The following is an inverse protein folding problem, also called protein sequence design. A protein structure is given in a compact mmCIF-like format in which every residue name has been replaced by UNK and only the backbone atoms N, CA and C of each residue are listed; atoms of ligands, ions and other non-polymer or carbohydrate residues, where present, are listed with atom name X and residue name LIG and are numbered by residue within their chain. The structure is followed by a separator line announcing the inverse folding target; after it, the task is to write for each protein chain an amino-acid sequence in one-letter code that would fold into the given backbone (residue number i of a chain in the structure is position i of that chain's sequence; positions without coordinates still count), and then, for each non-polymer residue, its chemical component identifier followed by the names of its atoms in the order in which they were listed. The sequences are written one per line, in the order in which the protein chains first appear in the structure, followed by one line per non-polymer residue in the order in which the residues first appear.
data_IF_242112646658
#
_entry.id   IF_242112646658
#
_cell.length_a   1.000
_cell.length_b   1.000
_cell.length_c   1.000
_cell.angle_alpha   90.00
_cell.angle_beta   90.00
_cell.angle_gamma   90.00
#
_symmetry.space_group_name_H-M   'P 1'
#
loop_
_entity.id
_entity.type
_entity.pdbx_description
1 polymer ?
#
# COMPACT_ATOMS: atom_id res chain seq x y z
N UNK A 1 1.45 -9.04 12.36
CA UNK A 1 -0.39 -8.80 12.62
C UNK A 1 -1.42 -9.65 11.46
N UNK A 2 -1.14 -11.16 11.94
CA UNK A 2 -2.35 -11.73 10.59
C UNK A 2 -3.97 -11.47 11.21
N UNK A 3 -4.48 -11.35 10.84
CA UNK A 3 -5.89 -11.13 11.27
C UNK A 3 -6.89 -11.56 9.93
N UNK A 4 -8.18 -11.91 10.15
CA UNK A 4 -8.96 -11.53 8.89
C UNK A 4 -9.01 -10.99 7.95
N UNK A 5 -8.30 -10.38 7.76
CA UNK A 5 -8.32 -9.07 7.06
C UNK A 5 -8.79 -9.26 5.49
N UNK A 6 -9.23 -8.01 4.83
CA UNK A 6 -9.60 -7.84 3.74
C UNK A 6 -8.49 -7.87 2.74
N UNK A 7 -8.71 -8.90 1.69
CA UNK A 7 -7.25 -8.87 0.65
C UNK A 7 -6.72 -7.75 0.19
N UNK A 8 -7.48 -6.82 -0.31
CA UNK A 8 -7.13 -5.07 -0.56
C UNK A 8 -5.89 -4.79 1.03
N UNK A 9 -6.25 -5.02 2.29
CA UNK A 9 -5.47 -4.61 2.97
C UNK A 9 -4.52 -4.83 2.92
N UNK A 10 -3.89 -6.32 3.11
CA UNK A 10 -2.62 -6.64 2.84
C UNK A 10 -1.42 -6.12 1.89
N UNK A 11 -2.59 -6.19 0.48
CA UNK A 11 -1.24 -5.56 -0.90
C UNK A 11 -1.49 -4.54 -0.26
N UNK A 12 -2.35 -3.47 -0.25
CA UNK A 12 -2.21 -1.86 0.51
C UNK A 12 -0.97 -1.53 1.18
N UNK A 13 -0.76 -2.38 2.30
CA UNK A 13 0.06 -2.60 3.41
C UNK A 13 1.80 -2.61 2.00
N UNK A 14 1.45 -3.92 1.24
CA UNK A 14 2.61 -4.08 0.97
C UNK A 14 3.35 -3.54 0.09
N UNK A 15 2.71 -3.26 -1.22
CA UNK A 15 2.63 -1.85 -2.36
C UNK A 15 3.47 -0.85 -1.63
N UNK A 16 2.92 -0.33 -0.57
CA UNK A 16 3.20 0.73 0.39
C UNK A 16 4.75 0.54 0.64
N UNK A 17 5.07 -0.01 0.87
CA UNK A 17 6.63 -0.87 1.85
C UNK A 17 7.36 -0.97 1.05
N UNK A 18 6.88 -2.11 -0.08
CA UNK A 18 7.57 -3.20 -1.15
C UNK A 18 8.00 -1.83 -2.48
N UNK A 19 7.71 -0.46 -3.09
CA UNK A 19 7.12 -0.26 -4.20
C UNK A 19 7.83 1.18 -3.97
N UNK A 20 8.31 1.82 -4.99
CA UNK A 20 8.37 3.46 -5.13
C UNK A 20 6.47 4.11 -5.84
N UNK A 21 6.48 5.00 -4.75
CA UNK A 21 5.03 5.58 -5.09
C UNK A 21 4.43 5.98 -6.09
N UNK A 22 5.29 6.37 -7.15
CA UNK A 22 5.41 6.36 -8.80
C UNK A 22 4.97 4.99 -9.31
N UNK A 23 6.13 4.09 -9.03
CA UNK A 23 5.48 2.25 -9.38
C UNK A 23 3.96 2.01 -9.05
N UNK A 24 4.13 2.33 -7.84
CA UNK A 24 2.57 2.05 -7.29
C UNK A 24 1.45 2.47 -7.61
N UNK A 25 1.77 3.60 -8.08
CA UNK A 25 0.29 4.82 -8.70
C UNK A 25 0.39 4.04 -10.28
N UNK A 26 1.22 3.91 -10.89
CA UNK A 26 0.96 3.77 -12.18
C UNK A 26 0.93 1.96 -12.54
N UNK A 27 1.10 1.41 -11.23
CA UNK A 27 0.64 -0.22 -11.45
C UNK A 27 -0.32 -1.26 -10.30
N UNK A 28 -0.54 -0.63 -9.75
CA UNK A 28 -1.89 -1.07 -8.83
C UNK A 28 -2.76 -2.01 -9.23
N UNK A 29 -3.24 -1.69 -10.28
CA UNK A 29 -4.40 -2.49 -11.10
C UNK A 29 -3.72 -3.85 -11.51
N UNK A 30 -2.11 -4.06 -12.07
CA UNK A 30 -1.16 -4.87 -12.37
C UNK A 30 -1.27 -6.27 -10.97
N UNK A 31 -0.34 -5.05 -10.03
CA UNK A 31 -0.34 -5.72 -8.90
C UNK A 31 -1.62 -6.51 -8.29
N UNK A 32 -2.46 -5.86 -8.47
CA UNK A 32 -3.73 -6.50 -7.92
C UNK A 32 -4.27 -7.48 -8.55
N UNK A 33 -4.24 -7.69 -9.79
CA UNK A 33 -4.60 -8.59 -10.92
C UNK A 33 -3.42 -10.21 -10.65
N UNK A 34 -1.99 -9.53 -10.45
CA UNK A 34 -1.51 -10.85 -10.30
C UNK A 34 -1.75 -11.07 -9.19
N UNK A 35 -1.58 -10.18 -7.74
CA UNK A 35 -2.37 -10.99 -6.50
C UNK A 35 -3.75 -12.14 -6.88
N UNK A 36 -4.75 -11.42 -7.69
CA UNK A 36 -6.01 -12.29 -7.95
C UNK A 36 -5.54 -13.72 -8.58
N UNK A 37 -5.26 -13.56 -9.76
CA UNK A 37 -4.68 -14.38 -10.43
C UNK A 37 -4.30 -15.69 -9.52
N UNK A 38 -3.52 -15.19 -8.49
CA UNK A 38 -2.66 -16.33 -7.42
C UNK A 38 -3.32 -16.33 -5.89
N UNK A 39 -3.99 -16.28 -5.91
CA UNK A 39 -5.21 -16.41 -4.72
C UNK A 39 -6.33 -17.43 -5.88
N UNK A 40 -6.80 -17.59 -6.76
CA UNK A 40 -7.80 -18.02 -7.95
C UNK A 40 -6.61 -19.53 -8.20
N UNK A 41 -5.15 -19.07 -8.20
CA UNK A 41 -3.91 -19.91 -8.51
C UNK A 41 -4.26 -21.42 -7.26
N UNK A 42 -4.44 -20.63 -6.48
CA UNK A 42 -4.42 -21.38 -4.67
C UNK A 42 -5.50 -22.00 -4.30
N UNK A 43 -6.90 -21.20 -4.79
CA UNK A 43 -8.32 -21.99 -4.39
C UNK A 43 -8.43 -23.28 -5.31
N UNK A 44 -7.70 -23.60 -6.46
CA UNK A 44 -7.26 -24.67 -6.88
C UNK A 44 -9.03 -25.38 -7.37
N UNK A 45 -10.00 -24.21 -8.50
CA UNK A 45 -10.80 -24.60 -8.88
C UNK A 45 -12.36 -24.53 -7.98
N UNK A 46 -12.14 -23.78 -6.24
CA UNK A 46 -13.14 -23.74 -5.74
C UNK A 46 -13.26 -22.06 -5.99
N UNK A 47 -14.48 -21.73 -5.91
CA UNK A 47 -15.53 -20.55 -6.19
C UNK A 47 -14.74 -19.62 -5.88
N UNK A 48 -14.07 -18.60 -5.93
CA UNK A 48 -13.49 -17.40 -5.75
C UNK A 48 -14.37 -16.47 -4.56
N UNK A 49 -13.94 -16.29 -3.55
CA UNK A 49 -14.98 -15.30 -2.64
C UNK A 49 -15.42 -13.79 -3.56
N UNK A 50 -14.86 -13.12 -4.11
CA UNK A 50 -15.21 -11.74 -4.94
C UNK A 50 -14.62 -12.15 -6.42
N UNK A 51 -14.82 -10.92 -7.36
CA UNK A 51 -14.25 -10.76 -8.46
C UNK A 51 -13.25 -9.83 -8.29
N UNK A 52 -11.87 -9.78 -9.67
CA UNK A 52 -11.33 -8.71 -9.81
C UNK A 52 -11.41 -7.17 -9.64
N UNK A 53 -12.33 -6.80 -10.20
CA UNK A 53 -13.18 -5.63 -10.41
C UNK A 53 -13.78 -5.37 -8.58
N UNK A 54 -14.26 -6.16 -8.18
CA UNK A 54 -14.29 -6.15 -6.72
C UNK A 54 -13.16 -5.72 -5.95
N UNK A 55 -11.95 -6.63 -6.16
CA UNK A 55 -10.54 -6.12 -5.32
C UNK A 55 -10.45 -4.81 -5.69
N UNK A 56 -10.43 -4.37 -7.31
CA UNK A 56 -10.07 -3.09 -7.62
C UNK A 56 -10.83 -2.20 -6.80
N UNK A 57 -12.45 -2.44 -6.81
CA UNK A 57 -13.14 -1.46 -5.81
C UNK A 57 -12.59 -1.74 -4.61
N UNK A 58 -12.89 -2.37 -4.32
CA UNK A 58 -12.26 -2.40 -2.48
C UNK A 58 -11.00 -1.69 -1.85
N UNK A 59 -9.94 -1.99 -2.75
CA UNK A 59 -8.55 -1.30 -2.98
C UNK A 59 -9.12 0.05 -2.81
N UNK A 60 -9.64 0.29 -3.69
CA UNK A 60 -9.64 2.03 -3.98
C UNK A 60 -10.21 3.03 -2.56
N UNK A 61 -11.34 2.04 -1.94
CA UNK A 61 -11.97 2.47 -0.63
C UNK A 61 -11.12 2.64 0.29
N UNK A 62 -10.21 1.56 0.88
CA UNK A 62 -9.94 1.03 2.09
C UNK A 62 -8.55 1.72 1.73
N UNK A 63 -7.70 2.18 1.13
CA UNK A 63 -6.43 2.66 0.48
C UNK A 63 -6.17 3.54 1.64
N UNK A 64 -6.93 5.10 1.60
CA UNK A 64 -6.39 6.30 2.45
C UNK A 64 -6.38 5.37 3.89
N UNK A 65 -7.32 4.94 4.45
CA UNK A 65 -7.32 4.19 5.61
C UNK A 65 -6.22 3.76 5.97
N UNK A 66 -6.17 2.60 5.44
CA UNK A 66 -5.13 1.56 5.26
C UNK A 66 -3.41 2.27 5.36
N UNK A 67 -2.99 2.89 4.37
CA UNK A 67 -2.15 3.60 3.93
C UNK A 67 -1.68 4.44 5.39
N UNK A 68 -3.20 5.30 5.82
CA UNK A 68 -2.32 5.83 7.09
C UNK A 68 -2.02 5.33 8.51
N UNK A 69 -2.58 4.03 8.29
CA UNK A 69 -2.15 3.24 9.58
C UNK A 69 -0.38 2.95 9.44
N UNK A 70 -0.19 3.11 8.34
CA UNK A 70 1.55 2.67 8.05
C UNK A 70 2.01 3.98 8.24
N UNK A 71 1.83 5.06 8.75
CA UNK A 71 2.64 6.59 8.97
C UNK A 71 3.49 6.34 10.43
N UNK A 72 2.58 5.85 11.21
CA UNK A 72 3.34 6.09 12.61
C UNK A 72 4.51 4.98 12.68
N UNK A 73 4.37 3.42 12.07
CA UNK A 73 5.24 2.56 11.47
C UNK A 73 6.72 3.06 10.88
N UNK A 74 6.41 3.78 9.55
CA UNK A 74 7.54 4.36 9.04
C UNK A 74 7.97 5.84 9.56
N UNK A 75 7.73 6.49 10.08
CA UNK A 75 8.04 7.42 11.17
C UNK A 75 8.88 6.80 12.38
N UNK A 76 8.56 6.09 13.04
CA UNK A 76 9.32 4.88 13.84
C UNK A 76 10.76 4.41 13.20
N UNK A 77 10.28 3.99 12.21
CA UNK A 77 12.03 3.58 11.44
C UNK A 77 12.20 5.21 10.71
N UNK A 78 11.86 5.80 10.51
CA UNK A 78 13.03 7.12 10.11
C UNK A 78 13.88 7.25 11.49
N UNK A 79 12.79 7.63 12.54
CA UNK A 79 13.89 7.97 13.74
C UNK A 79 14.72 6.89 14.24
N UNK A 80 14.30 5.60 13.45
CA UNK A 80 15.67 4.57 14.27
C UNK A 80 16.78 5.02 13.27
N UNK A 81 16.41 5.28 12.09
CA UNK A 81 17.26 5.21 11.20
C UNK A 81 18.78 6.44 11.34
N UNK A 82 17.87 7.49 12.54
CA UNK A 82 18.38 9.13 12.53
C UNK A 82 19.77 8.61 13.90
N UNK A 83 18.74 7.62 14.58
CA UNK A 83 19.62 7.05 15.72
C UNK A 83 21.24 6.54 15.22
N UNK A 84 20.41 5.40 14.12
CA UNK A 84 21.43 4.27 14.38
C UNK A 84 22.58 4.83 13.41
N UNK A 85 22.08 5.44 12.23
CA UNK A 85 23.22 6.10 11.55
C UNK A 85 23.65 7.26 11.72
N UNK A 86 25.19 7.78 11.27
CA UNK A 86 25.29 9.14 12.00
C UNK A 86 26.42 9.76 10.83
N UNK A 87 25.63 11.45 10.85
CA UNK A 87 26.38 11.60 9.47
C UNK A 87 25.53 11.09 8.65
N UNK A 88 25.91 11.21 7.24
CA UNK A 88 25.84 10.88 5.67
C UNK A 88 25.23 9.49 5.79
N UNK A 89 25.60 8.29 6.54
CA UNK A 89 25.26 7.48 6.62
C UNK A 89 24.03 6.97 6.91
N UNK A 90 23.08 6.31 5.88
CA UNK A 90 21.96 5.90 5.88
C UNK A 90 20.99 7.45 5.44
N UNK A 91 21.32 8.37 4.81
CA UNK A 91 20.65 8.85 3.95
C UNK A 91 19.96 9.05 3.18
N UNK A 92 20.18 8.02 2.60
CA UNK A 92 19.41 7.20 0.74
C UNK A 92 18.03 6.19 1.60
N UNK A 93 18.10 5.54 2.89
CA UNK A 93 16.91 5.08 3.76
C UNK A 93 16.27 6.17 3.99
N UNK A 94 16.61 7.01 4.73
CA UNK A 94 16.16 8.20 5.15
C UNK A 94 15.36 9.12 4.08
N UNK A 95 15.33 9.05 2.78
CA UNK A 95 14.60 9.99 1.66
C UNK A 95 13.96 8.65 1.37
N UNK A 96 14.10 7.65 1.39
CA UNK A 96 12.82 6.73 0.80
C UNK A 96 11.70 6.49 1.76
N UNK A 97 12.16 6.56 2.98
CA UNK A 97 11.19 6.71 4.12
C UNK A 97 10.31 8.11 4.06
N UNK A 98 11.24 9.15 4.09
CA UNK A 98 10.37 10.25 4.02
C UNK A 98 9.44 10.75 2.16
N UNK A 99 10.02 9.64 1.50
CA UNK A 99 9.21 10.14 0.32
C UNK A 99 8.01 9.20 0.53
N UNK A 100 7.85 7.88 0.78
CA UNK A 100 6.96 7.13 1.35
C UNK A 100 5.91 7.60 2.12
N UNK A 101 6.41 8.40 3.31
CA UNK A 101 5.30 9.04 4.51
C UNK A 101 4.33 10.21 3.20
N UNK A 102 5.29 11.25 2.87
CA UNK A 102 4.69 12.11 2.14
C UNK A 102 4.14 11.72 0.90
N UNK A 103 4.12 10.78 -0.10
CA UNK A 103 3.40 10.41 -0.99
C UNK A 103 1.91 9.19 -0.41
N UNK A 104 1.94 9.14 0.73
CA UNK A 104 0.79 8.81 1.62
C UNK A 104 -0.57 10.02 1.75
N UNK A 105 0.42 10.94 2.32
CA UNK A 105 -0.24 11.84 2.51
C UNK A 105 -1.14 12.45 1.17
N UNK A 106 0.21 12.73 0.00
CA UNK A 106 -0.28 12.96 -1.32
C UNK A 106 -1.53 12.32 -1.89
N UNK A 107 -1.62 10.95 -1.20
CA UNK A 107 -2.24 10.36 -1.97
C UNK A 107 -4.07 10.30 -1.16
N UNK A 108 -3.89 10.43 -0.09
CA UNK A 108 -5.00 10.68 0.28
C UNK A 108 -5.65 11.76 0.21
N UNK A 109 -5.11 13.17 0.03
CA UNK A 109 -5.43 14.19 -0.55
C UNK A 109 -6.01 14.32 -2.08
N UNK A 110 -5.15 13.68 -2.76
CA UNK A 110 -5.87 13.14 -4.01
C UNK A 110 -6.88 12.30 -3.84
N UNK A 111 -7.55 11.43 -2.97
CA UNK A 111 -8.27 10.54 -3.10
C UNK A 111 -9.16 11.53 -2.60
N UNK A 112 -9.32 12.38 -1.78
CA UNK A 112 -10.14 13.46 -1.34
C UNK A 112 -10.50 14.21 -2.69
N UNK A 113 -9.50 14.70 -3.06
CA UNK A 113 -9.90 15.83 -4.17
C UNK A 113 -10.94 15.26 -5.44
N UNK A 114 -10.24 13.91 -5.62
CA UNK A 114 -10.64 13.18 -7.05
C UNK A 114 -11.46 12.07 -6.48
N UNK A 115 -12.32 12.19 -5.55
CA UNK A 115 -13.27 11.25 -4.94
C UNK A 115 -14.10 10.14 -6.51
N UNK A 116 -14.05 8.89 -6.49
CA UNK A 116 -14.58 8.18 -7.00
C UNK A 116 -16.09 8.69 -7.46
N UNK A 117 -16.72 8.72 -8.49
CA UNK A 117 -18.09 9.07 -8.84
C UNK A 117 -18.87 8.15 -8.26
N UNK A 118 -18.16 6.79 -8.19
CA UNK A 118 -19.32 5.32 -8.21
C UNK A 118 -18.56 4.73 -7.03
N UNK A 119 -18.16 5.92 -5.77
CA UNK A 119 -18.59 5.55 -4.30
C UNK A 119 -19.65 5.95 -3.73
#
# INVERSE_FOLDING_TARGET
MCHFGMLATDITRLLNTSTSPEDRRLNWKNYLKVYYDEMIRVLNGSSAPFSLEQLELTYRIVYPRVASFLIPALFALFHSTMKIFKGNEGTGARKILLEKIVSIYEDIIDHHENKPSNL
#
